data_IF_489618763375
#
_entry.id   IF_489618763375
#
_cell.length_a   1.000
_cell.length_b   1.000
_cell.length_c   1.000
_cell.angle_alpha   90.00
_cell.angle_beta   90.00
_cell.angle_gamma   90.00
#
_symmetry.space_group_name_H-M   'P 1'
#
loop_
_entity.id
_entity.type
_entity.pdbx_description
1 polymer ?
#
# COMPACT_ATOMS: atom_id res chain seq x y z
N UNK A 1 -10.18 -0.90 19.41
CA UNK A 1 -9.21 -1.18 18.00
C UNK A 1 -9.67 -2.55 17.47
N UNK A 2 -10.68 -2.71 16.91
CA UNK A 2 -11.60 -3.91 16.91
C UNK A 2 -11.84 -3.66 15.23
N UNK A 3 -11.39 -3.95 14.24
CA UNK A 3 -11.03 -4.33 13.10
C UNK A 3 -9.86 -4.37 12.36
N UNK A 4 -8.83 -4.01 12.38
CA UNK A 4 -6.99 -4.43 11.79
C UNK A 4 -6.64 -5.56 12.17
N UNK A 5 -5.99 -6.03 11.21
CA UNK A 5 -4.95 -7.10 11.41
C UNK A 5 -3.77 -6.40 10.70
N UNK A 6 -2.74 -6.71 10.80
CA UNK A 6 -1.14 -6.26 10.32
C UNK A 6 -0.88 -7.19 8.75
N UNK A 7 -1.74 -7.49 8.21
CA UNK A 7 -1.56 -8.04 6.68
C UNK A 7 -2.29 -6.44 6.13
N UNK A 8 -1.38 -6.74 4.75
CA UNK A 8 -2.06 -5.43 3.88
C UNK A 8 -3.36 -5.17 3.36
N UNK A 9 -4.34 -5.95 3.70
CA UNK A 9 -5.74 -6.16 3.24
C UNK A 9 -6.50 -6.03 3.93
N UNK A 10 -6.10 -5.96 5.73
CA UNK A 10 -6.69 -6.46 6.80
C UNK A 10 -6.55 -4.73 7.61
N UNK A 11 -6.99 -3.95 6.76
CA UNK A 11 -7.29 -2.61 7.00
C UNK A 11 -8.09 -1.58 6.07
N UNK A 12 -8.69 -0.73 7.35
CA UNK A 12 -9.85 0.21 6.45
C UNK A 12 -9.40 0.60 5.03
N UNK A 13 -8.20 1.48 4.56
CA UNK A 13 -7.55 1.84 3.51
C UNK A 13 -7.58 0.98 3.05
N UNK A 14 -7.06 -0.55 2.63
CA UNK A 14 -7.06 -1.32 1.74
C UNK A 14 -8.21 -1.81 1.43
N UNK A 15 -9.47 -1.86 2.05
CA UNK A 15 -11.07 -2.25 1.69
C UNK A 15 -11.54 -1.12 0.91
N UNK A 16 -11.02 0.00 1.08
CA UNK A 16 -11.40 1.51 0.42
C UNK A 16 -10.88 1.07 -0.88
N UNK A 17 -9.76 1.01 -1.15
CA UNK A 17 -8.98 0.69 -2.47
C UNK A 17 -9.95 -0.59 -3.05
N UNK A 18 -9.27 -1.40 -2.39
CA UNK A 18 -10.37 -2.69 -2.97
C UNK A 18 -11.76 -1.96 -3.72
N UNK A 19 -12.82 -1.63 -3.08
CA UNK A 19 -13.69 -0.73 -3.32
C UNK A 19 -13.80 0.02 -4.89
N UNK A 20 -12.97 0.56 -4.89
CA UNK A 20 -12.86 1.61 -5.64
C UNK A 20 -12.04 1.13 -6.51
N UNK A 21 -10.72 -0.10 -7.04
CA UNK A 21 -10.64 -0.62 -8.04
C UNK A 21 -11.47 -1.76 -8.38
N UNK A 22 -12.73 -2.21 -7.60
CA UNK A 22 -13.89 -3.13 -8.08
C UNK A 22 -14.89 -2.44 -9.10
N UNK A 23 -14.73 -1.03 -8.53
CA UNK A 23 -15.74 -0.65 -9.99
C UNK A 23 -15.40 0.38 -10.76
N UNK A 24 -13.86 0.55 -11.43
CA UNK A 24 -13.79 0.83 -12.31
C UNK A 24 -12.62 0.55 -12.80
N UNK A 25 -11.69 -0.21 -11.89
CA UNK A 25 -10.05 -0.42 -12.18
C UNK A 25 -9.25 0.56 -10.93
N UNK A 26 -8.11 0.83 -11.12
CA UNK A 26 -7.31 2.11 -10.61
C UNK A 26 -6.83 3.01 -11.46
N UNK A 27 -7.29 4.20 -10.52
CA UNK A 27 -7.05 5.52 -11.54
C UNK A 27 -6.17 6.24 -10.16
N UNK A 28 -4.78 6.72 -10.23
CA UNK A 28 -3.66 6.87 -9.06
C UNK A 28 -4.87 8.34 -8.61
N UNK A 29 -4.68 9.01 -9.80
CA UNK A 29 -4.98 10.68 -9.04
C UNK A 29 -6.46 10.58 -8.52
N UNK A 30 -7.44 9.53 -8.37
CA UNK A 30 -8.09 9.48 -7.07
C UNK A 30 -7.77 9.44 -5.33
N UNK A 31 -6.48 8.96 -5.63
CA UNK A 31 -6.12 8.92 -4.39
C UNK A 31 -5.18 9.90 -4.21
N UNK A 32 -4.71 10.52 -4.95
CA UNK A 32 -4.05 12.20 -4.80
C UNK A 32 -4.44 12.62 -3.00
N UNK A 33 -5.65 12.49 -2.67
CA UNK A 33 -6.17 12.89 -1.04
C UNK A 33 -5.33 12.43 -0.05
N UNK A 34 -5.09 11.20 -0.21
CA UNK A 34 -4.52 9.97 0.74
C UNK A 34 -2.75 10.94 1.08
N UNK A 35 -2.29 11.44 0.17
CA UNK A 35 -0.77 12.01 0.59
C UNK A 35 -0.71 13.27 -0.09
N UNK A 36 -1.68 13.86 0.18
CA UNK A 36 -1.79 15.99 -0.39
C UNK A 36 -0.87 16.20 1.11
N UNK A 37 -0.36 15.64 2.44
CA UNK A 37 0.02 16.43 3.52
C UNK A 37 1.50 15.78 3.45
N UNK A 38 2.51 16.56 3.98
CA UNK A 38 3.60 15.99 4.14
C UNK A 38 3.96 14.76 5.44
N UNK A 39 2.79 14.74 6.63
CA UNK A 39 2.31 14.07 7.42
C UNK A 39 1.59 13.15 6.77
N UNK A 40 1.95 11.59 6.59
CA UNK A 40 1.10 10.63 6.21
C UNK A 40 -0.24 10.24 7.49
N UNK A 41 -1.32 10.87 6.82
CA UNK A 41 -2.42 9.99 8.00
C UNK A 41 -2.17 8.87 7.60
N UNK A 42 -3.83 7.73 9.19
CA UNK A 42 -3.34 6.90 8.90
C UNK A 42 -3.79 6.05 7.25
N UNK A 43 -4.88 6.66 6.79
CA UNK A 43 -5.56 5.74 5.61
C UNK A 43 -4.33 5.99 4.19
N UNK A 44 -3.53 6.82 4.22
CA UNK A 44 -2.85 7.42 3.17
C UNK A 44 -1.28 5.71 3.40
N UNK A 45 -1.18 5.69 4.77
CA UNK A 45 -0.04 5.02 5.27
C UNK A 45 -0.57 3.33 4.58
N UNK A 46 -1.59 3.29 5.12
CA UNK A 46 -2.84 2.05 4.33
C UNK A 46 -2.60 1.44 3.15
N UNK A 47 -3.15 2.72 2.57
CA UNK A 47 -3.43 2.88 0.69
C UNK A 47 -1.85 2.56 -0.05
N UNK A 48 -0.90 3.62 0.53
CA UNK A 48 0.28 3.29 0.50
C UNK A 48 0.95 1.10 0.53
N UNK A 49 0.96 1.26 1.64
CA UNK A 49 0.88 -0.55 1.59
C UNK A 49 0.07 -1.51 0.61
N UNK A 50 -0.84 -1.00 0.62
CA UNK A 50 -1.66 -2.07 -0.16
C UNK A 50 -1.85 -2.28 -1.74
N UNK A 51 -1.24 -0.65 -1.72
CA UNK A 51 -0.84 0.06 -3.14
C UNK A 51 0.69 -1.23 -3.69
N UNK A 52 1.79 -1.33 -2.87
CA UNK A 52 2.74 -1.96 -2.90
C UNK A 52 2.64 -3.80 -3.16
N UNK A 53 1.72 -3.98 -2.32
CA UNK A 53 0.87 -5.63 -2.30
C UNK A 53 0.14 -5.64 -3.83
N UNK A 54 -0.37 -5.02 -4.16
CA UNK A 54 -1.42 -4.80 -5.57
C UNK A 54 -0.53 -4.94 -6.72
N UNK A 55 0.39 -3.98 -6.58
CA UNK A 55 1.35 -3.77 -7.46
C UNK A 55 2.27 -5.29 -8.03
N UNK A 56 2.38 -6.00 -6.42
CA UNK A 56 3.43 -7.43 -6.89
C UNK A 56 2.35 -8.44 -6.98
N UNK A 57 0.81 -7.82 -6.68
CA UNK A 57 -0.12 -9.11 -7.53
C UNK A 57 -0.18 -9.16 -9.01
N UNK A 58 -0.29 -7.81 -9.32
CA UNK A 58 -0.76 -7.16 -11.14
C UNK A 58 0.71 -7.88 -11.87
N UNK A 59 2.14 -8.27 -10.80
CA UNK A 59 2.86 -8.89 -11.57
C UNK A 59 2.86 -10.66 -11.00
N UNK A 60 1.89 -11.13 -10.66
CA UNK A 60 1.69 -12.52 -10.24
C UNK A 60 2.87 -13.28 -9.23
N UNK A 61 3.78 -11.92 -8.67
CA UNK A 61 3.95 -12.06 -7.55
C UNK A 61 3.26 -12.60 -5.75
N UNK A 62 2.43 -12.36 -5.63
CA UNK A 62 1.57 -12.64 -4.10
C UNK A 62 -0.10 -12.46 -5.04
N UNK A 63 -0.18 -12.95 -3.92
CA UNK A 63 -2.05 -13.12 -4.17
C UNK A 63 -2.38 -11.94 -3.39
N UNK A 64 -3.80 -11.22 -4.94
CA UNK A 64 -4.51 -10.67 -3.67
C UNK A 64 -6.28 -11.31 -3.21
N UNK A 65 -6.54 -10.69 -2.20
CA UNK A 65 -8.09 -11.22 -1.41
C UNK A 65 -8.84 -11.24 -2.97
N UNK A 66 -9.57 -12.08 -2.63
CA UNK A 66 -11.01 -11.88 -3.36
C UNK A 66 -10.55 -12.42 -4.79
N UNK A 67 -11.99 -11.68 -5.59
CA UNK A 67 -11.91 -12.24 -7.45
C UNK A 67 -11.55 -11.09 -7.89
N UNK A 68 -10.51 -9.90 -7.53
CA UNK A 68 -10.24 -8.66 -8.16
C UNK A 68 -9.52 -9.03 -9.99
N UNK A 69 -10.00 -8.47 -10.79
CA UNK A 69 -9.79 -8.70 -12.41
C UNK A 69 -8.27 -7.14 -12.33
N UNK A 70 -7.18 -8.40 -11.96
CA UNK A 70 -5.67 -7.81 -12.28
C UNK A 70 -5.76 -7.14 -13.19
N UNK A 71 -5.99 -8.09 -14.75
CA UNK A 71 -6.06 -7.48 -16.15
C UNK A 71 -6.50 -6.25 -16.04
N UNK A 72 -7.50 -5.17 -15.35
CA UNK A 72 -8.26 -4.00 -15.92
C UNK A 72 -7.20 -3.17 -14.07
N UNK A 73 -6.83 -4.02 -13.53
CA UNK A 73 -5.81 -2.80 -12.72
C UNK A 73 -4.23 -2.91 -12.97
N UNK A 74 -3.80 -3.98 -13.86
CA UNK A 74 -2.46 -3.93 -14.50
C UNK A 74 -2.12 -2.55 -15.61
N UNK A 75 -2.68 -2.13 -15.85
CA UNK A 75 -2.34 -0.72 -16.89
C UNK A 75 -1.78 -0.09 -16.22
N UNK A 76 -2.71 0.40 -14.73
CA UNK A 76 -2.64 1.50 -13.85
C UNK A 76 -1.17 1.46 -13.28
N UNK A 77 0.00 0.53 -13.29
CA UNK A 77 0.50 0.47 -12.66
C UNK A 77 2.00 0.38 -14.35
N UNK A 78 2.35 1.85 -14.18
CA UNK A 78 3.68 2.21 -14.93
C UNK A 78 4.27 2.06 -14.09
N UNK A 79 5.91 1.93 -14.85
CA UNK A 79 7.05 2.36 -14.11
C UNK A 79 7.06 4.03 -13.14
N UNK A 80 6.35 5.05 -13.65
CA UNK A 80 6.36 5.62 -12.85
C UNK A 80 5.38 5.93 -11.85
N UNK A 81 4.19 5.14 -12.03
CA UNK A 81 3.46 5.15 -10.58
C UNK A 81 4.07 4.06 -9.74
N UNK A 82 4.65 2.88 -10.21
CA UNK A 82 5.20 1.89 -8.90
C UNK A 82 6.88 2.47 -8.38
N UNK A 83 7.16 3.72 -8.95
CA UNK A 83 8.24 4.86 -8.47
C UNK A 83 7.67 5.27 -7.10
N UNK A 84 6.31 5.86 -7.52
CA UNK A 84 5.66 6.63 -6.70
C UNK A 84 5.25 6.19 -5.11
N UNK A 85 4.60 4.79 -5.61
CA UNK A 85 3.70 3.96 -4.48
C UNK A 85 5.23 3.68 -3.85
N UNK A 86 6.37 3.16 -4.11
CA UNK A 86 7.51 3.01 -3.64
C UNK A 86 7.88 3.99 -2.41
N UNK A 87 8.05 5.68 -3.03
CA UNK A 87 8.11 6.42 -2.47
C UNK A 87 6.59 6.53 -1.12
N UNK A 88 5.38 6.97 -1.59
CA UNK A 88 4.64 6.93 -0.46
C UNK A 88 5.05 5.64 0.60
N UNK A 89 5.15 4.53 0.56
CA UNK A 89 5.38 3.06 0.96
C UNK A 89 6.78 3.60 1.94
N UNK A 90 7.63 4.54 1.50
CA UNK A 90 8.60 4.71 2.21
C UNK A 90 8.13 5.47 3.31
N UNK A 91 7.62 6.91 2.56
CA UNK A 91 6.77 7.93 4.37
C UNK A 91 6.14 7.08 5.28
N UNK A 92 5.27 5.86 4.85
CA UNK A 92 4.48 5.14 5.80
C UNK A 92 5.47 4.42 6.96
N UNK A 93 6.79 4.06 6.27
CA UNK A 93 7.43 3.06 6.77
C UNK A 93 8.66 3.79 7.89
N UNK A 94 8.83 5.39 7.61
CA UNK A 94 9.92 5.98 7.73
C UNK A 94 10.06 6.10 9.54
N UNK A 95 8.87 6.53 10.15
CA UNK A 95 8.66 6.91 11.83
C UNK A 95 7.20 7.37 11.82
N UNK A 96 7.17 7.63 13.31
CA UNK A 96 6.09 8.12 13.25
C UNK A 96 6.31 9.83 13.17
N UNK A 97 7.26 10.19 13.27
CA UNK A 97 7.08 11.93 12.26
C UNK A 97 6.69 11.85 10.96
N UNK A 98 6.20 10.90 10.57
CA UNK A 98 5.79 11.06 9.35
C UNK A 98 4.42 9.96 8.46
N UNK A 99 4.26 9.34 9.66
CA UNK A 99 3.00 8.53 9.16
C UNK A 99 2.18 8.01 10.51
N UNK A 100 0.92 8.53 10.95
CA UNK A 100 0.17 8.18 11.88
C UNK A 100 0.41 6.56 11.93
N UNK A 101 0.02 5.58 10.40
CA UNK A 101 0.18 4.20 10.89
C UNK A 101 0.92 3.75 11.70
N UNK A 102 2.31 4.07 11.58
CA UNK A 102 3.50 4.17 12.26
C UNK A 102 3.52 4.07 13.89
N UNK A 103 3.11 5.35 14.28
CA UNK A 103 2.49 5.91 15.56
C UNK A 103 1.73 5.07 16.06
N UNK A 104 0.43 4.44 15.71
CA UNK A 104 -0.49 3.49 16.25
C UNK A 104 0.17 2.58 16.26
N UNK A 105 1.35 1.34 15.39
CA UNK A 105 1.68 0.43 15.46
C UNK A 105 2.70 0.07 16.31
N UNK A 106 3.83 1.20 16.65
CA UNK A 106 4.65 1.62 17.65
C UNK A 106 3.74 2.05 19.21
N UNK A 107 2.70 2.55 19.19
CA UNK A 107 2.16 2.57 20.49
C UNK A 107 1.59 1.54 20.74
N UNK A 108 0.67 0.15 20.12
CA UNK A 108 -0.05 -1.03 20.17
C UNK A 108 1.02 -1.79 20.23
N UNK A 109 2.82 -1.63 20.70
CA UNK A 109 3.47 -2.57 20.91
C UNK A 109 4.07 -3.48 20.22
N UNK A 110 2.79 -3.57 18.70
CA UNK A 110 3.33 -4.27 17.64
C UNK A 110 3.76 -4.08 16.43
N UNK A 111 4.84 -3.16 16.78
CA UNK A 111 5.63 -2.77 15.38
C UNK A 111 5.99 -3.66 14.07
N UNK A 112 6.53 -4.32 14.47
CA UNK A 112 7.67 -5.56 14.27
C UNK A 112 6.65 -6.14 13.42
N UNK A 113 5.23 -6.56 13.90
CA UNK A 113 4.46 -7.73 13.42
C UNK A 113 4.24 -7.00 11.78
N UNK A 114 3.82 -5.68 12.16
CA UNK A 114 2.99 -4.90 10.79
C UNK A 114 4.45 -4.18 9.71
N UNK A 115 5.60 -3.86 10.21
CA UNK A 115 6.47 -3.04 9.82
C UNK A 115 7.35 -4.05 9.03
N UNK A 116 8.11 -5.72 9.51
CA UNK A 116 8.72 -5.90 8.64
C UNK A 116 7.96 -6.94 7.56
N UNK A 117 6.47 -7.35 7.62
CA UNK A 117 6.36 -8.15 6.05
C UNK A 117 6.11 -6.59 5.16
N UNK A 118 5.77 -5.44 5.47
CA UNK A 118 5.63 -4.33 4.60
C UNK A 118 7.32 -4.15 3.99
N UNK A 119 7.72 -3.77 4.86
CA UNK A 119 9.43 -3.79 4.37
C UNK A 119 9.98 -4.49 3.51
N UNK A 120 9.45 -6.12 3.91
CA UNK A 120 9.66 -6.73 3.02
C UNK A 120 9.21 -7.16 1.37
N UNK A 121 7.84 -6.49 1.46
CA UNK A 121 6.95 -6.10 0.29
C UNK A 121 7.36 -5.01 -0.62
N UNK A 122 8.21 -4.40 0.12
CA UNK A 122 8.44 -2.49 -0.79
C UNK A 122 10.14 -3.37 -1.06
N UNK A 123 10.58 -4.03 -0.69
CA UNK A 123 12.49 -4.56 -1.21
C UNK A 123 11.82 -5.76 -2.41
N UNK A 124 10.61 -6.40 -2.03
CA UNK A 124 10.45 -7.26 -3.41
C UNK A 124 9.95 -6.51 -4.91
N UNK A 125 9.12 -5.60 -4.22
CA UNK A 125 8.74 -4.43 -5.67
C UNK A 125 9.65 -3.82 -6.19
N UNK A 126 10.81 -3.21 -5.41
CA UNK A 126 11.86 -2.75 -6.08
C UNK A 126 12.46 -4.12 -6.82
N UNK A 127 13.07 -4.96 -6.22
CA UNK A 127 13.65 -6.10 -6.99
C UNK A 127 13.08 -6.49 -8.62
N UNK A 128 12.19 -6.11 -8.30
CA UNK A 128 10.81 -6.64 -9.25
C UNK A 128 10.90 -5.71 -10.55
N UNK A 129 10.81 -4.41 -10.35
CA UNK A 129 10.98 -3.55 -11.52
C UNK A 129 11.89 -3.30 -12.27
N UNK A 130 12.07 -3.34 -13.36
CA UNK A 130 13.13 -3.32 -14.58
C UNK A 130 13.72 -1.58 -14.39
N UNK A 131 15.43 -2.60 -14.52
CA UNK A 131 16.27 -1.44 -14.21
C UNK A 131 16.01 -0.10 -15.44
N UNK A 132 16.14 0.92 -15.30
CA UNK A 132 16.01 1.65 -16.54
C UNK A 132 16.90 1.67 -17.51
#
# INVERSE_FOLDING_TARGET
MGAWGAGPWENDGALDLLAEVGDGGLVVEDLAWAFEDEYLEVDGGQIALALVDLALAVRGLRPVPGDLDLDRVAPAFTPEVVAWVAEQADRALAGPETSEAYELWEEAGSLDEWRLPAVAALAELRASSPTP
#
